data_IF_612884270009
#
_entry.id   IF_612884270009
#
_cell.length_a   1.000
_cell.length_b   1.000
_cell.length_c   1.000
_cell.angle_alpha   90.00
_cell.angle_beta   90.00
_cell.angle_gamma   90.00
#
_symmetry.space_group_name_H-M   'P 1'
#
loop_
_entity.id
_entity.type
_entity.pdbx_description
1 polymer ?
#
# COMPACT_ATOMS: atom_id res chain seq x y z
N UNK A 1 16.33 -2.81 21.44
CA UNK A 1 15.53 -2.95 20.27
C UNK A 1 15.84 -2.36 19.23
N UNK A 2 16.37 -3.04 18.29
CA UNK A 2 16.85 -3.01 16.97
C UNK A 2 15.06 -2.03 16.19
N UNK A 3 15.24 -0.68 16.29
CA UNK A 3 14.50 0.20 15.36
C UNK A 3 14.60 0.06 14.50
N UNK A 4 14.21 -1.29 13.67
CA UNK A 4 13.73 -1.42 12.12
C UNK A 4 12.42 -0.57 11.77
N UNK A 5 12.50 -0.35 10.17
CA UNK A 5 11.14 0.22 9.51
C UNK A 5 10.55 -1.22 9.74
N UNK A 6 8.88 -0.83 9.40
CA UNK A 6 8.13 -1.84 8.88
C UNK A 6 8.31 -1.92 7.42
N UNK A 7 7.97 -2.86 6.72
CA UNK A 7 7.63 -2.87 5.27
C UNK A 7 6.28 -3.70 5.21
N UNK A 8 5.57 -3.22 3.73
CA UNK A 8 4.46 -4.04 3.10
C UNK A 8 5.12 -4.81 2.09
N UNK A 9 4.90 -5.99 2.48
CA UNK A 9 5.25 -7.10 0.96
C UNK A 9 3.87 -7.50 0.46
N UNK A 10 3.55 -7.45 -0.81
CA UNK A 10 2.84 -8.09 -1.47
C UNK A 10 2.70 -9.45 -2.21
N UNK A 11 1.44 -9.63 -2.16
CA UNK A 11 1.48 -11.18 -2.99
C UNK A 11 0.30 -10.91 -4.51
N UNK A 12 0.48 -9.77 -4.81
CA UNK A 12 -0.09 -9.19 -6.53
C UNK A 12 0.75 -9.08 -7.07
N UNK A 13 0.54 -9.08 -8.51
CA UNK A 13 1.18 -8.94 -9.58
C UNK A 13 0.94 -7.10 -9.86
N UNK A 14 2.00 -6.54 -10.52
CA UNK A 14 1.46 -4.95 -10.81
C UNK A 14 2.16 -5.01 -12.11
N UNK A 15 0.70 -4.53 -12.89
CA UNK A 15 0.98 -4.84 -14.33
C UNK A 15 2.12 -3.54 -15.50
N UNK A 16 2.90 -2.66 -14.35
CA UNK A 16 3.32 -1.55 -14.53
C UNK A 16 4.90 -1.26 -13.60
N UNK A 17 4.75 -2.29 -12.78
CA UNK A 17 6.59 -2.36 -12.21
C UNK A 17 6.96 -4.12 -12.27
N UNK A 18 8.38 -3.78 -12.05
CA UNK A 18 9.11 -4.64 -12.59
C UNK A 18 9.07 -5.65 -11.39
N UNK A 19 8.50 -6.79 -10.83
CA UNK A 19 8.72 -7.25 -9.84
C UNK A 19 9.42 -8.97 -9.69
N UNK A 20 9.94 -9.48 -8.96
CA UNK A 20 10.30 -10.68 -8.64
C UNK A 20 9.87 -11.12 -7.94
N UNK A 21 9.29 -12.28 -8.55
CA UNK A 21 8.19 -13.76 -7.81
C UNK A 21 9.20 -14.40 -6.76
N UNK A 22 8.53 -15.69 -6.49
CA UNK A 22 9.06 -16.95 -5.69
C UNK A 22 10.00 -16.07 -4.74
N UNK A 23 9.84 -15.20 -3.54
CA UNK A 23 9.87 -15.21 -2.50
C UNK A 23 9.33 -15.90 -1.33
N UNK A 24 9.77 -16.21 -0.43
CA UNK A 24 9.07 -17.06 0.90
C UNK A 24 9.55 -16.62 2.11
N UNK A 25 8.99 -17.26 3.04
CA UNK A 25 9.63 -16.90 4.33
C UNK A 25 9.65 -18.31 4.99
N UNK A 26 11.04 -18.55 5.25
CA UNK A 26 11.59 -20.07 6.30
C UNK A 26 10.73 -20.00 7.05
N UNK A 27 10.59 -21.16 7.52
CA UNK A 27 9.31 -22.03 8.42
C UNK A 27 10.67 -21.77 9.08
N UNK A 28 11.75 -22.03 9.63
CA UNK A 28 12.71 -22.41 10.53
C UNK A 28 13.72 -20.96 10.83
N UNK A 29 13.72 -20.40 10.02
CA UNK A 29 14.48 -18.88 10.74
C UNK A 29 13.47 -17.77 10.38
N UNK A 30 12.79 -17.38 9.81
CA UNK A 30 11.68 -16.70 9.07
C UNK A 30 12.16 -15.70 8.29
N UNK A 31 12.97 -15.88 8.08
CA UNK A 31 13.83 -14.86 7.02
C UNK A 31 13.17 -15.26 5.41
N UNK A 32 12.69 -13.74 5.03
CA UNK A 32 12.74 -13.65 3.64
C UNK A 32 13.90 -13.97 2.52
N UNK A 33 13.24 -15.08 1.84
CA UNK A 33 14.34 -15.27 1.15
C UNK A 33 13.96 -15.61 -0.77
N UNK A 34 15.03 -15.68 -1.41
CA UNK A 34 14.73 -15.91 -2.68
C UNK A 34 14.58 -17.55 -3.19
N UNK A 35 13.79 -18.28 -4.02
CA UNK A 35 13.68 -19.72 -3.63
C UNK A 35 14.01 -19.82 -5.63
N UNK A 36 13.07 -19.08 -6.30
CA UNK A 36 13.30 -19.08 -7.78
C UNK A 36 12.59 -20.01 -8.56
N UNK A 37 12.37 -21.02 -7.68
CA UNK A 37 11.47 -22.12 -8.10
C UNK A 37 10.36 -22.25 -6.78
N UNK A 38 8.89 -21.79 -7.58
CA UNK A 38 7.38 -22.19 -7.67
C UNK A 38 7.02 -23.35 -6.98
N UNK A 39 7.40 -24.93 -7.86
CA UNK A 39 6.91 -26.41 -7.81
C UNK A 39 8.12 -27.29 -7.59
N UNK A 40 8.84 -26.84 -7.05
CA UNK A 40 10.20 -28.02 -6.05
C UNK A 40 10.71 -27.95 -4.79
N UNK A 41 10.64 -28.87 -4.16
CA UNK A 41 11.35 -29.49 -3.20
C UNK A 41 12.52 -28.52 -3.14
N UNK A 42 12.90 -27.72 -2.26
CA UNK A 42 14.47 -27.37 -2.72
C UNK A 42 15.30 -28.60 -2.23
N UNK A 43 16.26 -29.48 -3.29
CA UNK A 43 17.02 -29.55 -2.76
C UNK A 43 18.15 -29.84 -1.23
N UNK A 44 18.85 -30.20 -0.56
CA UNK A 44 19.71 -29.78 0.44
C UNK A 44 21.04 -29.26 -0.43
N UNK A 45 21.12 -27.81 -0.46
CA UNK A 45 22.13 -26.92 -0.84
C UNK A 45 21.65 -26.16 -2.37
N UNK A 46 20.23 -26.39 -2.56
CA UNK A 46 19.33 -25.13 -3.65
C UNK A 46 19.04 -24.00 -3.19
N UNK A 47 18.90 -24.01 -1.97
CA UNK A 47 17.93 -22.79 -1.37
C UNK A 47 19.10 -21.93 -0.75
N UNK A 48 19.51 -21.79 -0.46
CA UNK A 48 20.98 -20.81 0.05
C UNK A 48 21.03 -21.20 2.01
N UNK A 49 22.08 -20.70 2.21
CA UNK A 49 22.57 -21.18 3.76
C UNK A 49 21.02 -20.65 4.64
N UNK A 50 20.71 -21.46 5.40
CA UNK A 50 19.70 -21.24 6.61
C UNK A 50 21.01 -21.20 8.03
N UNK A 51 20.51 -20.16 8.71
CA UNK A 51 20.99 -20.19 10.32
C UNK A 51 20.19 -21.24 10.88
N UNK A 52 19.26 -21.54 10.89
CA UNK A 52 18.58 -22.05 11.94
C UNK A 52 19.06 -23.70 11.74
N UNK A 53 19.57 -23.74 10.41
CA UNK A 53 19.62 -25.38 9.80
C UNK A 53 21.32 -25.34 9.30
N UNK A 54 22.21 -25.57 9.89
CA UNK A 54 23.30 -25.42 9.55
C UNK A 54 24.01 -26.38 8.68
N UNK A 55 24.42 -26.10 7.40
CA UNK A 55 24.76 -27.23 6.50
C UNK A 55 23.24 -27.63 5.59
N UNK A 56 21.74 -26.78 5.63
CA UNK A 56 21.03 -26.98 4.58
C UNK A 56 20.36 -25.71 4.43
N UNK A 57 19.57 -25.91 3.62
CA UNK A 57 18.84 -24.59 2.55
C UNK A 57 17.95 -24.23 3.47
N UNK A 58 16.89 -22.99 3.21
CA UNK A 58 15.73 -22.54 3.27
C UNK A 58 14.86 -23.64 3.21
N UNK A 59 13.52 -23.74 3.94
CA UNK A 59 12.46 -24.48 3.21
C UNK A 59 11.11 -23.40 3.71
N UNK A 60 10.34 -23.85 2.53
CA UNK A 60 8.70 -23.19 2.82
C UNK A 60 7.60 -24.07 2.49
N UNK A 61 6.78 -24.17 3.15
CA UNK A 61 5.36 -24.72 2.24
C UNK A 61 4.98 -24.68 0.68
N UNK A 62 3.75 -24.67 0.86
CA UNK A 62 2.94 -23.78 -0.56
C UNK A 62 2.38 -22.67 -0.10
N UNK A 63 3.23 -22.47 0.63
CA UNK A 63 2.61 -20.84 1.16
C UNK A 63 2.21 -19.59 0.38
N UNK A 64 1.72 -18.67 0.33
CA UNK A 64 2.09 -17.26 -0.63
C UNK A 64 2.91 -16.81 -0.36
N UNK A 65 3.68 -16.72 -1.70
CA UNK A 65 4.66 -16.09 -2.30
C UNK A 65 4.58 -14.70 -2.35
N UNK A 66 6.04 -14.20 -2.23
CA UNK A 66 5.73 -12.78 -2.00
C UNK A 66 6.35 -12.10 -3.22
N UNK A 67 5.97 -10.97 -3.76
CA UNK A 67 6.41 -10.00 -5.25
C UNK A 67 7.53 -9.00 -4.34
N UNK A 68 8.61 -9.19 -4.90
CA UNK A 68 9.58 -7.59 -4.82
C UNK A 68 9.59 -6.84 -5.57
N UNK A 69 9.41 -5.90 -5.55
CA UNK A 69 9.49 -4.46 -6.41
C UNK A 69 10.44 -4.24 -6.72
N UNK A 70 11.24 -3.95 -8.39
CA UNK A 70 12.44 -3.65 -8.51
C UNK A 70 12.55 -2.40 -9.61
N UNK A 71 13.50 -1.42 -9.54
CA UNK A 71 13.68 -0.24 -10.30
C UNK A 71 13.10 1.30 -9.62
N UNK A 72 11.97 1.17 -8.98
CA UNK A 72 11.67 2.02 -8.34
C UNK A 72 12.27 3.40 -7.33
N UNK A 73 13.67 2.88 -7.23
CA UNK A 73 14.42 3.91 -6.54
C UNK A 73 14.29 4.18 -5.03
N UNK A 74 14.52 5.39 -4.20
CA UNK A 74 14.43 5.44 -3.04
C UNK A 74 13.04 6.50 -3.18
N UNK A 75 11.65 6.54 -2.14
CA UNK A 75 10.99 7.47 -2.41
C UNK A 75 10.07 7.54 -1.02
N UNK A 76 9.26 8.44 -1.17
CA UNK A 76 8.45 8.68 0.85
C UNK A 76 7.67 7.17 0.96
N UNK A 77 7.58 6.38 0.26
CA UNK A 77 6.87 5.37 0.56
C UNK A 77 7.89 4.14 -0.13
N UNK A 78 9.16 4.19 -0.60
CA UNK A 78 9.45 3.08 -0.88
C UNK A 78 11.10 3.10 -0.63
N UNK A 79 11.81 2.24 0.15
CA UNK A 79 13.33 2.04 0.57
C UNK A 79 14.07 0.98 -0.78
N UNK A 80 14.99 1.79 -1.39
CA UNK A 80 15.78 0.99 -2.05
C UNK A 80 16.82 0.03 -1.64
N UNK A 81 17.57 -0.24 -2.41
CA UNK A 81 18.95 -0.43 -1.83
C UNK A 81 18.65 -2.43 -1.01
N UNK A 82 17.62 -3.05 -1.06
CA UNK A 82 17.75 -4.31 -0.77
C UNK A 82 18.04 -4.89 -2.18
N UNK A 83 19.11 -6.09 -1.23
CA UNK A 83 19.64 -6.86 -2.22
C UNK A 83 19.37 -8.19 -1.29
N UNK A 84 18.99 -9.55 -2.63
CA UNK A 84 19.12 -10.88 -2.34
C UNK A 84 20.91 -11.09 -2.36
N UNK A 85 21.43 -11.60 -1.22
CA UNK A 85 22.55 -12.51 -1.21
C UNK A 85 22.80 -13.70 -2.10
N UNK A 86 23.61 -13.94 -2.95
CA UNK A 86 23.47 -15.08 -3.40
C UNK A 86 24.15 -16.32 -2.94
N UNK A 87 24.75 -16.49 -1.59
CA UNK A 87 25.02 -17.75 -0.67
C UNK A 87 24.11 -18.14 -0.21
N UNK A 88 23.32 -17.22 0.48
CA UNK A 88 22.57 -17.75 1.80
C UNK A 88 20.76 -17.18 0.70
N UNK A 89 20.84 -16.55 -0.04
CA UNK A 89 19.25 -16.25 -0.56
C UNK A 89 18.79 -15.58 -0.14
N UNK A 90 18.85 -14.78 1.00
CA UNK A 90 17.91 -14.55 2.42
C UNK A 90 18.34 -12.27 1.47
N UNK A 91 17.23 -11.98 1.42
CA UNK A 91 16.59 -10.43 1.56
C UNK A 91 17.56 -9.77 2.73
N UNK A 92 18.85 -8.62 2.22
CA UNK A 92 19.54 -8.01 3.01
C UNK A 92 19.61 -6.39 2.65
N UNK A 93 19.37 -5.37 3.63
CA UNK A 93 19.84 -4.23 3.18
C UNK A 93 21.39 -3.86 3.10
N UNK A 94 21.63 -3.26 1.63
CA UNK A 94 22.78 -3.36 1.02
C UNK A 94 23.12 -1.94 0.96
N UNK A 95 22.13 -0.98 1.58
CA UNK A 95 22.62 0.38 1.36
C UNK A 95 22.79 0.80 2.95
N UNK A 96 23.34 -0.09 3.57
CA UNK A 96 24.04 0.61 4.66
C UNK A 96 25.72 -0.03 4.65
N UNK A 97 26.64 0.65 5.47
CA UNK A 97 28.15 0.64 5.59
C UNK A 97 28.37 -0.73 5.77
N UNK A 98 27.38 -1.91 6.91
CA UNK A 98 27.74 -2.93 7.41
C UNK A 98 26.61 -3.84 6.96
N UNK A 99 26.86 -4.89 6.40
CA UNK A 99 25.73 -5.49 5.53
C UNK A 99 25.80 -7.29 6.14
N UNK A 100 25.91 -7.39 7.63
CA UNK A 100 25.79 -7.68 8.47
C UNK A 100 26.52 -9.18 7.95
N UNK A 101 26.52 -10.51 8.91
CA UNK A 101 26.75 -11.93 8.66
C UNK A 101 26.25 -13.09 8.01
N UNK A 102 26.43 -13.42 6.62
CA UNK A 102 26.07 -14.37 5.74
C UNK A 102 26.53 -15.50 6.40
N UNK A 103 24.93 -16.41 7.24
CA UNK A 103 25.25 -18.04 7.80
C UNK A 103 26.34 -18.62 6.61
N UNK A 104 26.54 -18.25 5.34
CA UNK A 104 27.70 -19.53 4.58
C UNK A 104 28.71 -19.06 4.84
N UNK A 105 29.12 -17.83 5.65
CA UNK A 105 30.37 -17.30 6.05
C UNK A 105 30.62 -16.32 5.77
N UNK A 106 31.25 -15.03 6.18
CA UNK A 106 31.57 -13.59 5.58
C UNK A 106 30.38 -12.47 5.75
N UNK A 107 30.47 -11.83 4.86
CA UNK A 107 29.41 -10.38 4.92
C UNK A 107 28.46 -10.82 3.33
N UNK A 108 27.32 -10.38 3.71
CA UNK A 108 26.34 -10.97 2.85
C UNK A 108 27.03 -9.93 1.68
N UNK A 109 26.76 -10.62 0.47
CA UNK A 109 27.31 -10.35 -1.04
C UNK A 109 25.63 -10.38 -1.60
N UNK A 110 25.75 -9.06 -1.95
CA UNK A 110 24.77 -8.11 -3.38
C UNK A 110 25.38 -6.89 -3.67
N UNK A 111 26.13 -6.52 -4.53
CA UNK A 111 26.71 -5.36 -5.20
C UNK A 111 25.84 -4.23 -5.35
N UNK A 112 25.70 -2.89 -4.99
CA UNK A 112 25.02 -1.98 -5.38
C UNK A 112 25.07 -1.69 -6.79
N UNK A 113 26.36 -1.73 -7.50
CA UNK A 113 27.16 -1.87 -8.35
C UNK A 113 27.08 -2.47 -9.36
N UNK A 114 26.35 -4.26 -9.23
CA UNK A 114 26.74 -5.40 -10.03
C UNK A 114 25.03 -5.38 -10.66
N UNK A 115 25.25 -4.94 -12.45
CA UNK A 115 23.83 -4.83 -12.78
C UNK A 115 23.05 -6.04 -13.20
N UNK A 116 23.71 -7.58 -12.65
CA UNK A 116 23.37 -7.94 -12.67
C UNK A 116 22.53 -8.84 -11.44
N UNK A 117 22.56 -7.54 -10.27
CA UNK A 117 21.32 -7.69 -9.41
C UNK A 117 20.66 -6.89 -9.14
N UNK A 118 19.21 -7.58 -8.84
CA UNK A 118 18.39 -6.59 -8.92
C UNK A 118 18.36 -5.43 -7.44
N UNK A 119 17.39 -4.48 -7.89
CA UNK A 119 17.91 -3.38 -6.29
C UNK A 119 16.26 -3.41 -6.11
N UNK A 120 15.75 -4.40 -4.91
CA UNK A 120 14.44 -4.57 -4.45
C UNK A 120 13.75 -2.70 -4.03
N UNK A 121 13.04 -3.23 -3.90
CA UNK A 121 12.43 -1.76 -3.41
C UNK A 121 11.38 -2.03 -2.70
N UNK A 122 11.24 -2.00 -1.07
CA UNK A 122 10.36 -2.25 -0.21
C UNK A 122 9.81 -0.88 0.00
N UNK A 123 8.07 -1.54 0.31
CA UNK A 123 7.17 -0.33 0.11
C UNK A 123 7.12 -0.39 2.00
N UNK A 124 7.28 1.36 2.96
CA UNK A 124 6.63 1.39 3.86
C UNK A 124 5.32 1.40 4.05
N UNK A 125 4.90 0.78 5.30
CA UNK A 125 3.33 0.89 5.40
C UNK A 125 2.58 1.38 4.75
N UNK A 126 1.61 1.34 3.75
CA UNK A 126 1.15 2.08 3.16
C UNK A 126 -0.19 2.08 4.07
N UNK A 127 -0.72 3.55 4.24
CA UNK A 127 -1.84 4.46 4.91
C UNK A 127 -2.69 4.67 3.82
N UNK A 128 -3.41 4.59 3.29
CA UNK A 128 -3.76 5.30 2.10
C UNK A 128 -5.02 6.28 2.86
N UNK A 129 -4.84 7.11 2.38
CA UNK A 129 -6.18 7.67 2.46
C UNK A 129 -6.98 9.01 1.79
N UNK A 130 -7.97 9.20 1.80
CA UNK A 130 -8.55 10.43 0.80
C UNK A 130 -8.82 11.94 1.18
N UNK A 131 -8.54 12.64 0.87
CA UNK A 131 -9.37 14.34 1.09
C UNK A 131 -10.52 14.33 0.37
N UNK A 132 -11.48 14.73 0.34
CA UNK A 132 -12.29 15.49 -0.02
C UNK A 132 -12.54 16.69 0.15
N UNK A 133 -12.25 17.65 -1.32
CA UNK A 133 -12.69 18.97 -1.18
C UNK A 133 -13.66 19.08 -2.52
N UNK A 134 -14.50 20.52 -2.33
CA UNK A 134 -15.60 20.85 -2.58
C UNK A 134 -15.25 22.19 -3.41
N UNK A 135 -15.35 22.57 -4.56
CA UNK A 135 -15.11 24.13 -5.80
C UNK A 135 -16.44 23.64 -6.26
N UNK A 136 -18.02 24.56 -5.95
CA UNK A 136 -19.14 24.01 -6.51
C UNK A 136 -18.62 24.58 -7.79
N UNK A 137 -19.28 23.64 -8.78
CA UNK A 137 -19.73 22.10 -9.16
C UNK A 137 -18.98 21.08 -9.07
N UNK A 138 -17.94 21.24 -9.05
CA UNK A 138 -16.30 20.37 -8.73
C UNK A 138 -16.14 19.77 -7.57
N UNK A 139 -16.36 18.38 -7.23
CA UNK A 139 -15.72 17.86 -6.18
C UNK A 139 -14.48 16.91 -6.77
N UNK A 140 -13.27 17.52 -5.92
CA UNK A 140 -11.62 17.40 -6.23
C UNK A 140 -11.39 15.86 -5.22
N UNK A 141 -11.41 14.88 -5.68
CA UNK A 141 -10.68 13.72 -4.53
C UNK A 141 -9.38 13.67 -4.72
N UNK A 142 -8.57 13.66 -3.85
CA UNK A 142 -6.93 13.84 -4.18
C UNK A 142 -6.90 12.25 -2.74
N UNK A 143 -6.10 11.39 -3.22
CA UNK A 143 -5.64 10.41 -2.56
C UNK A 143 -4.43 10.08 -2.62
N UNK A 144 -3.92 9.85 -1.10
CA UNK A 144 -2.47 9.78 -0.81
C UNK A 144 -2.13 8.41 -0.35
N UNK A 145 -0.85 7.98 -0.68
CA UNK A 145 -0.44 6.62 0.39
C UNK A 145 -1.05 5.37 -0.03
N UNK A 146 -1.40 5.39 -1.64
CA UNK A 146 -2.23 4.45 -2.23
C UNK A 146 -0.86 3.20 -2.85
N UNK A 147 -0.87 1.95 -3.84
CA UNK A 147 -0.14 1.48 -4.09
C UNK A 147 0.94 2.50 -5.38
N UNK A 148 1.71 2.40 -5.55
CA UNK A 148 2.80 3.18 -6.65
C UNK A 148 2.34 2.73 -7.68
N UNK A 149 1.71 3.91 -8.81
CA UNK A 149 1.96 3.33 -10.38
C UNK A 149 0.57 2.03 -10.24
N UNK A 150 0.05 1.71 -9.02
CA UNK A 150 -1.50 1.11 -9.01
C UNK A 150 -2.62 1.15 -9.66
N UNK A 151 -3.49 0.86 -9.54
CA UNK A 151 -4.69 1.45 -10.62
C UNK A 151 -5.88 1.48 -8.84
N UNK A 152 -5.92 2.47 -8.69
CA UNK A 152 -7.35 2.54 -7.76
C UNK A 152 -8.59 2.72 -8.01
N UNK A 153 -9.94 2.40 -7.49
CA UNK A 153 -11.34 2.18 -7.59
C UNK A 153 -11.84 3.58 -6.79
N UNK A 154 -12.26 4.77 -7.19
CA UNK A 154 -12.91 5.56 -6.87
C UNK A 154 -14.17 5.33 -7.00
N UNK A 155 -15.01 5.30 -5.80
CA UNK A 155 -16.77 5.28 -6.01
C UNK A 155 -17.26 6.43 -5.00
N UNK A 156 -18.26 6.94 -5.84
CA UNK A 156 -19.35 8.03 -5.15
C UNK A 156 -20.39 7.35 -5.32
N UNK A 157 -21.32 7.87 -3.82
CA UNK A 157 -22.48 7.87 -3.54
C UNK A 157 -22.92 9.21 -3.28
N UNK A 158 -24.08 9.87 -4.20
CA UNK A 158 -25.00 11.01 -3.83
C UNK A 158 -26.16 10.51 -3.05
N UNK A 159 -26.62 10.97 -1.76
CA UNK A 159 -27.76 10.90 -1.13
C UNK A 159 -28.54 11.67 -1.07
N UNK A 160 -29.86 11.71 -1.28
CA UNK A 160 -30.67 13.14 -1.47
C UNK A 160 -31.63 12.55 0.06
N UNK A 161 -32.62 13.64 -0.02
CA UNK A 161 -33.48 13.33 1.51
C UNK A 161 -34.18 11.91 1.21
N UNK A 162 -34.38 11.26 0.40
CA UNK A 162 -34.96 10.17 0.47
C UNK A 162 -34.68 8.89 -0.09
N UNK A 163 -33.59 9.32 -1.22
CA UNK A 163 -32.95 7.92 -2.11
C UNK A 163 -31.76 8.56 -2.12
N UNK A 164 -31.19 7.36 -2.83
CA UNK A 164 -29.88 7.69 -3.59
C UNK A 164 -30.07 8.21 -4.79
N UNK A 165 -29.68 9.41 -5.30
CA UNK A 165 -29.54 10.29 -6.23
C UNK A 165 -28.68 9.71 -7.93
N UNK A 166 -27.16 9.17 -7.09
CA UNK A 166 -26.25 9.02 -7.69
C UNK A 166 -25.72 7.76 -6.88
N UNK A 167 -24.62 6.94 -7.84
CA UNK A 167 -23.71 5.77 -7.53
C UNK A 167 -23.19 5.10 -8.89
N UNK A 168 -21.69 5.51 -8.73
CA UNK A 168 -20.99 5.71 -9.58
C UNK A 168 -19.72 5.12 -9.54
N UNK A 169 -18.74 4.82 -10.05
CA UNK A 169 -17.55 4.39 -9.59
C UNK A 169 -17.01 4.55 -11.36
N UNK A 170 -15.56 4.97 -10.37
CA UNK A 170 -14.24 4.87 -12.02
C UNK A 170 -13.11 4.35 -11.48
N UNK A 171 -12.20 4.53 -12.40
CA UNK A 171 -10.80 3.80 -12.20
C UNK A 171 -9.63 4.98 -12.89
N UNK A 172 -8.90 5.45 -11.67
CA UNK A 172 -8.06 6.04 -11.68
C UNK A 172 -6.26 5.37 -11.83
N UNK A 173 -5.47 6.00 -12.37
CA UNK A 173 -4.00 5.26 -12.04
C UNK A 173 -3.47 5.90 -10.63
N UNK A 174 -2.26 5.87 -9.83
CA UNK A 174 -1.72 6.26 -9.37
C UNK A 174 -0.72 6.69 -9.69
N UNK A 175 0.31 8.02 -9.07
CA UNK A 175 1.23 7.73 -9.97
C UNK A 175 2.59 7.41 -8.78
N UNK A 176 3.20 7.52 -9.09
CA UNK A 176 4.65 6.13 -8.58
C UNK A 176 4.89 7.06 -7.12
N UNK A 177 4.34 7.90 -6.20
CA UNK A 177 4.06 8.46 -5.51
C UNK A 177 3.30 8.04 -4.72
N UNK A 178 2.44 6.89 -5.34
CA UNK A 178 1.56 6.78 -4.37
C UNK A 178 0.45 7.15 -4.04
N UNK A 179 0.19 8.92 -4.85
CA UNK A 179 -0.96 9.95 -5.09
C UNK A 179 -1.77 9.63 -6.18
N UNK A 180 -2.93 10.12 -5.99
CA UNK A 180 -3.72 9.80 -7.38
C UNK A 180 -4.85 11.47 -7.11
N UNK A 181 -5.04 11.84 -8.60
CA UNK A 181 -6.05 12.86 -8.28
C UNK A 181 -7.50 12.68 -9.00
N UNK A 182 -8.55 13.04 -8.59
CA UNK A 182 -10.10 12.63 -9.53
C UNK A 182 -10.79 13.53 -9.55
N UNK A 183 -11.49 13.92 -10.09
CA UNK A 183 -12.69 15.19 -10.36
C UNK A 183 -14.01 14.59 -11.15
N UNK A 184 -15.35 15.09 -10.24
CA UNK A 184 -16.37 14.74 -11.11
C UNK A 184 -17.65 16.10 -10.22
N UNK A 185 -18.04 16.14 -11.22
CA UNK A 185 -19.66 17.44 -10.69
C UNK A 185 -20.45 16.68 -10.37
N UNK A 186 -21.01 17.67 -8.95
CA UNK A 186 -22.31 17.32 -8.31
C UNK A 186 -22.77 18.59 -8.16
N UNK A 187 -23.73 18.55 -8.62
CA UNK A 187 -25.11 20.07 -8.32
C UNK A 187 -26.09 19.78 -7.96
N UNK A 188 -27.15 20.57 -7.59
CA UNK A 188 -28.15 20.33 -6.87
C UNK A 188 -28.45 20.71 -5.43
N UNK A 189 -29.32 20.05 -4.84
CA UNK A 189 -29.70 19.79 -3.31
C UNK A 189 -29.99 18.12 -2.97
N UNK A 190 -28.72 17.75 -2.15
CA UNK A 190 -28.33 16.52 -1.75
C UNK A 190 -28.33 16.56 -0.08
N UNK A 191 -27.98 15.57 0.41
CA UNK A 191 -27.82 15.56 1.84
C UNK A 191 -26.16 15.03 2.51
N UNK A 192 -26.13 13.98 1.58
CA UNK A 192 -24.73 13.25 2.10
C UNK A 192 -23.79 12.81 0.62
N UNK A 193 -22.99 13.60 0.72
CA UNK A 193 -22.12 12.99 -0.34
C UNK A 193 -21.16 11.50 0.13
N UNK A 194 -20.91 9.89 -0.31
CA UNK A 194 -19.98 9.10 0.52
C UNK A 194 -18.87 8.88 -0.83
N UNK A 195 -17.78 9.11 -1.03
CA UNK A 195 -16.71 8.66 -1.56
C UNK A 195 -15.77 7.61 -1.07
N UNK A 196 -15.63 6.58 -1.81
CA UNK A 196 -14.40 5.88 -1.31
C UNK A 196 -13.73 5.18 -2.31
N UNK A 197 -12.37 4.87 -1.95
CA UNK A 197 -11.72 4.62 -2.69
C UNK A 197 -10.26 3.20 -2.04
N UNK A 198 -10.45 2.56 -2.91
CA UNK A 198 -9.42 1.22 -2.48
C UNK A 198 -8.57 0.52 -3.90
N UNK A 199 -7.52 0.29 -2.94
CA UNK A 199 -6.90 -0.21 -4.83
C UNK A 199 -7.34 -1.58 -5.19
N UNK A 200 -7.40 -1.57 -6.26
CA UNK A 200 -8.20 -2.10 -7.48
C UNK A 200 -7.73 -3.78 -6.54
N UNK A 201 -6.09 -4.17 -6.37
CA UNK A 201 -6.05 -5.47 -6.28
C UNK A 201 -6.38 -5.81 -4.55
N UNK A 202 -6.76 -4.69 -4.41
CA UNK A 202 -7.23 -5.23 -2.57
C UNK A 202 -8.49 -5.56 -2.65
N UNK A 203 -8.61 -7.00 -1.89
CA UNK A 203 -10.43 -7.99 -1.79
C UNK A 203 -11.42 -6.30 -0.88
N UNK A 204 -10.67 -5.63 -0.41
CA UNK A 204 -11.04 -4.90 1.04
C UNK A 204 -11.29 -3.12 0.33
N UNK A 205 -12.08 -2.43 0.46
CA UNK A 205 -12.59 -1.13 0.05
C UNK A 205 -12.23 -0.66 1.81
N UNK A 206 -10.83 -0.12 1.70
CA UNK A 206 -10.07 0.52 2.78
C UNK A 206 -10.32 1.93 3.14
N UNK A 207 -11.12 2.86 2.11
CA UNK A 207 -11.31 4.19 2.56
C UNK A 207 -12.74 4.75 2.79
N UNK A 208 -13.57 5.46 3.44
CA UNK A 208 -14.83 5.93 3.22
C UNK A 208 -14.32 7.46 3.71
N UNK A 209 -15.16 8.77 2.96
CA UNK A 209 -14.97 9.91 3.44
C UNK A 209 -16.62 10.47 3.33
N UNK A 210 -17.14 10.61 4.26
CA UNK A 210 -18.66 11.63 3.95
C UNK A 210 -18.41 12.95 3.88
N UNK A 211 -19.07 13.84 3.09
CA UNK A 211 -19.25 14.65 2.68
C UNK A 211 -21.01 15.61 3.18
N UNK A 212 -21.19 16.43 3.58
CA UNK A 212 -22.64 17.16 3.84
C UNK A 212 -22.70 18.50 3.05
N UNK A 213 -23.90 18.64 2.49
CA UNK A 213 -24.04 19.64 1.71
C UNK A 213 -23.95 20.92 2.18
N UNK A 214 -23.60 21.98 1.79
CA UNK A 214 -23.12 23.57 2.27
C UNK A 214 -24.56 23.77 2.55
N UNK A 215 -26.10 23.66 1.61
CA UNK A 215 -27.30 23.99 2.42
C UNK A 215 -27.41 23.67 3.42
N UNK A 216 -27.37 22.31 3.78
CA UNK A 216 -27.52 21.75 5.29
C UNK A 216 -26.75 22.44 6.60
N UNK A 217 -25.72 22.68 5.97
CA UNK A 217 -24.80 23.36 7.17
C UNK A 217 -25.69 25.26 7.11
N UNK A 218 -26.12 25.67 6.52
CA UNK A 218 -26.80 27.10 6.88
C UNK A 218 -28.12 26.71 7.57
N UNK A 219 -28.62 25.35 7.78
CA UNK A 219 -29.93 25.13 9.09
C UNK A 219 -29.55 24.94 10.29
N UNK A 220 -28.02 24.52 10.26
CA UNK A 220 -27.54 24.29 12.24
C UNK A 220 -27.87 25.49 12.18
N UNK A 221 -27.74 26.79 12.37
CA UNK A 221 -27.01 28.17 12.81
C UNK A 221 -28.31 29.14 13.39
N UNK A 222 -29.08 28.74 13.41
CA UNK A 222 -30.17 29.96 13.54
C UNK A 222 -30.93 29.51 15.70
N UNK A 223 -31.03 29.81 16.64
CA UNK A 223 -30.88 29.56 17.99
C UNK A 223 -32.43 29.85 17.87
N UNK A 224 -33.44 29.11 17.88
CA UNK A 224 -34.73 29.11 18.13
C UNK A 224 -34.61 30.31 19.46
N UNK A 225 -34.84 31.19 19.85
CA UNK A 225 -35.75 32.47 20.59
C UNK A 225 -37.33 32.16 20.54
N UNK A 226 -37.28 31.28 21.85
CA UNK A 226 -39.10 31.45 22.28
C UNK A 226 -39.15 32.59 22.71
N UNK A 227 -39.99 33.32 21.81
CA UNK A 227 -40.55 34.57 22.92
C UNK A 227 -41.50 33.57 23.79
N UNK A 228 -41.66 33.87 25.16
CA UNK A 228 -42.65 33.09 26.10
C UNK A 228 -43.01 34.31 26.29
N UNK A 229 -44.14 35.14 25.91
CA UNK A 229 -45.14 35.68 26.96
C UNK A 229 -45.35 35.45 28.38
N UNK A 230 -45.21 36.06 29.39
CA UNK A 230 -45.68 36.15 30.56
C UNK A 230 -45.77 37.35 31.74
N UNK A 231 -47.32 37.90 31.19
CA UNK A 231 -47.36 39.05 32.05
C UNK A 231 -47.28 38.59 33.71
N UNK A 232 -46.92 39.93 34.94
CA UNK A 232 -48.06 39.81 35.91
C UNK A 232 -47.25 41.01 36.75
N UNK A 233 -48.15 41.88 37.18
CA UNK A 233 -48.44 42.82 38.03
C UNK A 233 -47.97 44.09 38.28
#
# INVERSE_FOLDING_TARGET
MATGYDFTLTHTEFPFVRVQQDWYTCWYCQVLYYAGHPDRPGRPGEDGACPARPGRGHTHGVARTFRLMTGLGDGPHMQSNWRHCWNCQALFFAGSGHRGSCPSGGSHRGRLDDPDTLDFCLAYPMNPRITVTRVEPVISVLGDSFTPDGQVRVSWKIVGENATLENRSDTVRCFREGDFRYTFHAQGRWDFLTVRAWDVTSDTPTLVRSVLSPARLDLESAPTRSVADGAHR
#
